data_IF_594189649594
#
_entry.id   IF_594189649594
#
_cell.length_a   1.000
_cell.length_b   1.000
_cell.length_c   1.000
_cell.angle_alpha   90.00
_cell.angle_beta   90.00
_cell.angle_gamma   90.00
#
_symmetry.space_group_name_H-M   'P 1'
#
loop_
_entity.id
_entity.type
_entity.pdbx_description
1 polymer ?
#
# COMPACT_ATOMS: atom_id res chain seq x y z
N UNK A 1 43.67 48.41 48.31
CA UNK A 1 42.53 48.51 47.70
C UNK A 1 43.53 48.36 46.05
N UNK A 2 43.08 47.14 45.88
CA UNK A 2 42.03 46.01 45.45
C UNK A 2 42.47 45.03 44.41
N UNK A 3 41.99 43.61 44.43
CA UNK A 3 41.32 42.97 43.43
C UNK A 3 42.14 42.40 42.30
N UNK A 4 43.00 41.78 41.77
CA UNK A 4 42.36 40.20 41.64
C UNK A 4 42.02 40.24 39.96
N UNK A 5 42.58 39.36 38.99
CA UNK A 5 42.81 38.80 38.05
C UNK A 5 41.21 38.24 37.26
N UNK A 6 40.92 38.73 35.63
CA UNK A 6 40.53 37.89 35.11
C UNK A 6 40.73 37.48 33.49
N UNK A 7 41.12 36.43 33.57
CA UNK A 7 41.06 35.83 32.30
C UNK A 7 39.70 35.81 31.31
N UNK A 8 39.94 36.44 30.47
CA UNK A 8 38.66 36.05 28.99
C UNK A 8 39.19 35.06 29.02
N UNK A 9 38.57 33.68 28.74
CA UNK A 9 38.49 32.58 28.40
C UNK A 9 37.24 33.16 27.05
N UNK A 10 37.35 32.63 26.31
CA UNK A 10 36.56 33.13 25.21
C UNK A 10 35.94 31.33 25.26
N UNK A 11 34.84 31.02 25.99
CA UNK A 11 34.09 29.52 25.57
C UNK A 11 33.12 30.02 24.05
N UNK A 12 33.42 29.14 23.07
CA UNK A 12 32.43 28.70 22.44
C UNK A 12 31.14 28.61 22.91
N UNK A 13 29.95 28.92 21.17
CA UNK A 13 28.50 29.22 21.83
C UNK A 13 27.88 27.56 21.92
N UNK A 14 27.57 27.17 22.69
CA UNK A 14 27.15 26.09 23.44
C UNK A 14 25.87 25.66 22.10
N UNK A 15 26.34 24.69 21.91
CA UNK A 15 25.37 23.81 20.58
C UNK A 15 24.49 23.51 21.16
N UNK A 16 22.97 23.68 20.91
CA UNK A 16 21.90 24.08 21.25
C UNK A 16 21.05 22.73 20.66
N UNK A 17 21.64 21.85 21.25
CA UNK A 17 20.77 20.23 20.54
C UNK A 17 19.31 20.47 20.36
N UNK A 18 19.26 20.56 19.26
CA UNK A 18 17.84 20.85 19.48
C UNK A 18 17.55 19.02 19.57
N UNK A 19 16.16 19.05 20.48
CA UNK A 19 15.55 17.60 21.04
C UNK A 19 15.45 16.94 20.16
N UNK A 20 15.22 15.79 19.55
CA UNK A 20 14.51 14.67 18.66
C UNK A 20 12.99 15.12 19.27
N UNK A 21 11.98 15.20 17.65
CA UNK A 21 10.80 15.03 18.24
C UNK A 21 10.36 13.97 19.23
N UNK A 22 9.83 13.90 20.34
CA UNK A 22 9.29 12.77 21.20
C UNK A 22 8.47 12.34 20.27
N UNK A 23 8.99 10.06 19.90
CA UNK A 23 8.29 10.02 18.87
C UNK A 23 6.96 10.05 19.89
N UNK A 24 6.02 9.90 18.91
CA UNK A 24 4.44 9.80 19.51
C UNK A 24 4.17 8.18 20.15
N UNK A 25 3.13 8.01 20.49
CA UNK A 25 3.05 6.37 21.19
C UNK A 25 3.66 5.33 20.51
N UNK A 26 4.39 4.59 20.46
CA UNK A 26 4.78 3.23 19.30
C UNK A 26 3.60 2.58 19.59
N UNK A 27 3.11 2.43 17.91
CA UNK A 27 1.86 1.63 18.06
C UNK A 27 2.19 0.23 18.02
N UNK A 28 2.52 -0.44 19.06
CA UNK A 28 2.12 -1.91 19.13
C UNK A 28 1.14 -2.74 18.85
N UNK A 29 1.07 -2.70 17.59
CA UNK A 29 0.48 -4.10 17.06
C UNK A 29 -0.94 -3.66 16.24
N UNK A 30 -0.63 -2.82 15.48
CA UNK A 30 -1.83 -2.27 14.49
C UNK A 30 -1.27 -3.41 13.59
N UNK A 31 -2.19 -4.24 13.40
CA UNK A 31 -1.78 -5.42 11.98
C UNK A 31 -2.66 -4.70 10.89
N UNK A 32 -2.10 -4.52 9.93
CA UNK A 32 -2.74 -3.53 8.37
C UNK A 32 -4.03 -4.64 8.09
N UNK A 33 -4.93 -3.57 8.81
CA UNK A 33 -6.45 -4.43 8.39
C UNK A 33 -7.42 -4.11 6.88
N UNK A 34 -6.58 -4.55 6.15
CA UNK A 34 -6.73 -4.19 4.35
C UNK A 34 -8.14 -5.64 4.09
N UNK A 35 -9.15 -4.73 3.69
CA UNK A 35 -9.99 -5.81 3.80
C UNK A 35 -10.71 -6.74 3.00
N UNK A 36 -9.35 -5.84 1.64
CA UNK A 36 -9.27 -6.91 0.62
C UNK A 36 -8.30 -7.94 0.44
N UNK A 37 -7.22 -8.02 1.51
CA UNK A 37 -6.10 -9.04 1.62
C UNK A 37 -6.73 -10.72 1.82
N UNK A 38 -8.07 -10.84 2.59
CA UNK A 38 -9.03 -12.09 2.40
C UNK A 38 -9.09 -12.47 1.50
N UNK A 39 -9.70 -11.60 0.53
CA UNK A 39 -10.68 -11.76 -0.62
C UNK A 39 -9.10 -12.26 -1.81
N UNK A 40 -7.48 -10.95 -2.33
CA UNK A 40 -7.28 -11.70 -2.62
C UNK A 40 -6.42 -12.81 -2.49
N UNK A 41 -6.09 -12.85 -1.18
CA UNK A 41 -5.47 -14.75 -0.85
C UNK A 41 -6.32 -15.82 -1.00
N UNK A 42 -7.78 -15.71 -0.85
CA UNK A 42 -8.59 -16.65 -1.29
C UNK A 42 -8.07 -16.71 -2.90
N UNK A 43 -8.32 -15.55 -3.55
CA UNK A 43 -7.63 -15.48 -5.20
C UNK A 43 -6.55 -16.23 -5.01
N UNK A 44 -5.75 -15.92 -4.63
CA UNK A 44 -4.33 -16.83 -5.15
C UNK A 44 -4.25 -18.03 -4.96
N UNK A 45 -4.42 -18.48 -3.58
CA UNK A 45 -4.96 -19.99 -3.28
C UNK A 45 -5.49 -20.97 -4.01
N UNK A 46 -6.67 -20.65 -4.60
CA UNK A 46 -7.52 -21.18 -5.49
C UNK A 46 -7.23 -21.19 -6.90
N UNK A 47 -6.69 -19.86 -7.58
CA UNK A 47 -6.15 -19.71 -9.17
C UNK A 47 -4.95 -21.11 -8.84
N UNK A 48 -3.81 -20.58 -7.78
CA UNK A 48 -2.52 -21.27 -7.64
C UNK A 48 -2.54 -22.89 -7.81
N UNK A 49 -3.45 -23.31 -6.95
CA UNK A 49 -4.27 -25.05 -6.92
C UNK A 49 -5.15 -25.03 -8.44
N UNK A 50 -5.78 -24.48 -8.74
CA UNK A 50 -6.37 -25.25 -10.08
C UNK A 50 -4.92 -24.79 -11.57
N UNK A 51 -4.52 -23.74 -11.41
CA UNK A 51 -3.22 -23.86 -12.82
C UNK A 51 -2.14 -24.94 -12.22
N UNK A 52 -1.94 -25.24 -10.78
CA UNK A 52 -1.43 -26.58 -10.41
C UNK A 52 -2.06 -27.98 -11.01
N UNK A 53 -2.72 -28.14 -10.94
CA UNK A 53 -4.07 -29.57 -11.27
C UNK A 53 -3.97 -28.91 -13.23
N UNK A 54 -3.58 -28.10 -13.33
CA UNK A 54 -3.81 -28.13 -14.88
C UNK A 54 -2.80 -28.34 -15.75
N UNK A 55 -1.24 -28.54 -14.30
CA UNK A 55 0.37 -28.45 -14.57
C UNK A 55 0.84 -27.57 -14.97
N UNK A 56 0.28 -26.18 -15.17
CA UNK A 56 1.07 -25.03 -15.74
C UNK A 56 2.10 -24.93 -14.63
N UNK A 57 3.41 -24.58 -15.11
CA UNK A 57 4.00 -24.03 -14.23
C UNK A 57 4.74 -23.13 -14.94
N UNK A 58 4.41 -22.32 -15.37
CA UNK A 58 4.89 -20.68 -15.87
C UNK A 58 4.51 -19.98 -14.35
N UNK A 59 5.23 -18.66 -15.03
CA UNK A 59 4.58 -17.32 -13.87
C UNK A 59 3.41 -16.86 -14.40
N UNK A 60 2.58 -16.44 -13.58
CA UNK A 60 1.00 -15.88 -13.50
C UNK A 60 1.17 -14.80 -12.24
N UNK A 61 0.58 -14.26 -12.98
CA UNK A 61 0.21 -12.53 -12.66
C UNK A 61 -1.31 -12.45 -12.37
N UNK A 62 -2.23 -11.70 -11.66
CA UNK A 62 -3.00 -10.70 -11.23
C UNK A 62 -2.99 -9.65 -11.57
N UNK A 63 -4.15 -9.23 -12.20
CA UNK A 63 -4.08 -8.03 -12.71
C UNK A 63 -5.53 -6.81 -12.24
N UNK A 64 -5.42 -5.94 -12.38
CA UNK A 64 -6.63 -5.32 -11.29
C UNK A 64 -7.48 -5.04 -13.37
N UNK A 65 -8.57 -5.19 -13.56
CA UNK A 65 -9.31 -5.43 -14.36
C UNK A 65 -9.80 -3.89 -14.55
N UNK A 66 -10.13 -3.59 -16.41
CA UNK A 66 -11.08 -2.22 -16.47
C UNK A 66 -12.34 -2.21 -15.66
N UNK A 67 -12.77 -1.13 -15.61
CA UNK A 67 -14.12 -0.94 -15.03
C UNK A 67 -15.12 -2.05 -14.65
N UNK A 68 -15.15 -2.03 -13.60
CA UNK A 68 -16.35 -3.06 -12.85
C UNK A 68 -16.78 -4.38 -13.19
N UNK A 69 -14.95 -4.95 -13.95
CA UNK A 69 -14.59 -6.69 -13.69
C UNK A 69 -14.43 -7.49 -13.06
N UNK A 70 -14.29 -6.69 -11.94
CA UNK A 70 -13.80 -7.61 -10.33
C UNK A 70 -12.87 -6.96 -9.36
N UNK A 71 -12.37 -7.37 -8.76
CA UNK A 71 -11.03 -7.29 -8.21
C UNK A 71 -9.96 -7.33 -8.68
N UNK A 72 -9.89 -8.85 -9.31
CA UNK A 72 -8.09 -9.14 -10.49
C UNK A 72 -8.88 -9.53 -11.47
N UNK A 73 -8.48 -10.03 -12.53
CA UNK A 73 -8.07 -10.95 -13.53
C UNK A 73 -6.69 -11.38 -13.74
N UNK A 74 -7.00 -12.65 -14.55
CA UNK A 74 -5.89 -13.92 -14.55
C UNK A 74 -6.08 -13.62 -16.28
N UNK A 75 -4.60 -13.19 -16.46
CA UNK A 75 -4.53 -13.22 -18.04
C UNK A 75 -4.87 -14.73 -18.38
N UNK A 76 -5.15 -15.23 -19.48
CA UNK A 76 -4.40 -16.88 -19.88
C UNK A 76 -3.93 -17.05 -20.68
N UNK A 77 -3.48 -16.09 -21.63
CA UNK A 77 -2.33 -15.72 -23.02
C UNK A 77 -0.97 -16.96 -23.03
N UNK A 78 -0.48 -16.47 -21.58
CA UNK A 78 0.82 -17.14 -21.02
C UNK A 78 0.92 -18.44 -21.06
N UNK A 79 -0.41 -19.32 -21.02
CA UNK A 79 -0.46 -20.20 -20.51
C UNK A 79 -0.55 -21.01 -21.99
N UNK A 80 -1.32 -20.92 -23.11
CA UNK A 80 -1.92 -21.08 -23.80
C UNK A 80 -0.60 -21.95 -24.61
N UNK A 81 0.65 -21.73 -24.95
CA UNK A 81 1.89 -22.18 -25.36
C UNK A 81 2.20 -23.52 -24.75
N UNK A 82 1.78 -23.13 -22.94
CA UNK A 82 2.47 -24.40 -22.17
C UNK A 82 1.53 -25.42 -22.65
N UNK A 83 0.11 -25.26 -22.03
CA UNK A 83 -1.00 -26.24 -22.13
C UNK A 83 -1.72 -26.65 -23.50
N UNK A 84 -0.93 -25.99 -24.29
CA UNK A 84 -1.14 -26.37 -26.12
C UNK A 84 -2.83 -26.30 -26.35
N UNK A 85 -3.07 -25.53 -25.45
CA UNK A 85 -5.01 -24.96 -25.77
C UNK A 85 -5.30 -23.55 -26.00
N UNK A 86 -6.32 -23.24 -26.44
CA UNK A 86 -7.13 -21.57 -26.52
C UNK A 86 -7.15 -20.83 -25.30
N UNK A 87 -6.41 -19.66 -25.16
CA UNK A 87 -6.43 -19.46 -23.70
C UNK A 87 -8.11 -18.70 -23.25
N UNK A 88 -8.69 -18.90 -24.02
CA UNK A 88 -10.16 -18.77 -24.20
C UNK A 88 -11.24 -20.02 -23.19
N UNK A 89 -10.23 -21.50 -23.63
CA UNK A 89 -10.67 -22.62 -23.04
C UNK A 89 -10.24 -22.54 -21.56
N UNK A 90 -8.89 -22.24 -21.15
CA UNK A 90 -8.29 -22.21 -20.35
C UNK A 90 -8.72 -21.56 -19.27
N UNK A 91 -8.91 -20.07 -19.63
CA UNK A 91 -10.13 -19.29 -18.33
C UNK A 91 -11.69 -19.76 -18.49
N UNK A 92 -12.14 -20.34 -19.70
CA UNK A 92 -13.81 -20.99 -19.11
C UNK A 92 -13.57 -22.48 -18.10
N UNK A 93 -12.56 -22.78 -18.29
CA UNK A 93 -11.93 -23.96 -17.68
C UNK A 93 -11.78 -23.79 -16.02
N UNK A 94 -10.50 -22.63 -16.16
CA UNK A 94 -10.23 -22.29 -14.72
C UNK A 94 -11.45 -21.43 -13.54
N UNK A 95 -11.95 -21.18 -14.53
CA UNK A 95 -13.50 -20.31 -13.50
C UNK A 95 -14.26 -20.90 -13.44
N UNK A 96 -14.50 -22.45 -14.72
CA UNK A 96 -15.97 -23.35 -13.51
C UNK A 96 -14.64 -24.74 -12.64
N UNK A 97 -13.49 -24.48 -12.90
CA UNK A 97 -12.88 -25.14 -11.71
C UNK A 97 -13.32 -24.38 -10.20
N UNK A 98 -13.36 -23.08 -10.42
CA UNK A 98 -13.06 -22.05 -9.43
C UNK A 98 -14.17 -22.17 -7.85
N UNK A 99 -13.33 -22.22 -6.60
CA UNK A 99 -14.63 -22.79 -5.69
C UNK A 99 -14.38 -22.21 -4.52
N UNK A 100 -14.19 -20.34 -4.83
CA UNK A 100 -13.94 -19.42 -3.68
C UNK A 100 -15.34 -19.19 -2.46
N UNK A 101 -15.10 -18.42 -1.12
CA UNK A 101 -16.24 -18.95 -0.55
C UNK A 101 -16.98 -17.20 -0.44
N UNK A 102 -15.59 -16.29 -0.43
CA UNK A 102 -15.72 -14.92 -0.58
C UNK A 102 -15.61 -14.17 -1.35
N UNK A 103 -15.07 -15.33 -3.12
CA UNK A 103 -15.16 -14.70 -4.14
C UNK A 103 -15.87 -15.44 -5.18
N UNK A 104 -15.51 -15.18 -6.48
CA UNK A 104 -16.42 -16.00 -7.79
C UNK A 104 -15.42 -15.49 -8.71
N UNK A 105 -15.65 -16.60 -9.91
CA UNK A 105 -14.41 -16.58 -10.94
C UNK A 105 -16.03 -16.16 -12.44
N UNK A 106 -15.55 -15.97 -13.14
CA UNK A 106 -16.27 -15.90 -14.43
C UNK A 106 -15.29 -15.51 -15.82
N UNK A 107 -15.49 -16.30 -16.93
CA UNK A 107 -14.79 -16.10 -17.73
C UNK A 107 -15.36 -14.54 -18.88
N UNK A 108 -14.42 -14.25 -19.38
CA UNK A 108 -14.50 -13.35 -20.70
C UNK A 108 -13.54 -13.52 -21.50
N UNK A 109 -13.52 -14.24 -22.38
CA UNK A 109 -12.42 -14.77 -23.71
C UNK A 109 -11.43 -15.10 -22.89
N UNK A 110 -10.22 -14.56 -23.02
CA UNK A 110 -8.80 -14.85 -22.39
C UNK A 110 -8.87 -14.63 -20.88
N UNK A 111 -9.75 -14.43 -20.16
CA UNK A 111 -9.44 -13.64 -19.06
C UNK A 111 -10.38 -14.53 -17.59
N UNK A 112 -10.18 -14.72 -16.69
CA UNK A 112 -10.79 -15.21 -15.87
C UNK A 112 -10.94 -14.14 -14.79
N UNK A 113 -12.36 -13.72 -14.92
CA UNK A 113 -12.44 -12.02 -14.10
C UNK A 113 -12.94 -12.48 -12.41
N UNK A 114 -12.43 -12.62 -11.29
CA UNK A 114 -12.45 -12.52 -10.17
C UNK A 114 -12.98 -11.53 -9.25
N UNK A 115 -14.12 -11.76 -8.58
CA UNK A 115 -15.05 -10.69 -7.89
C UNK A 115 -15.64 -10.91 -6.58
N UNK A 116 -15.78 -9.99 -5.70
CA UNK A 116 -16.73 -10.16 -4.30
C UNK A 116 -17.96 -10.80 -4.50
N UNK A 117 -18.23 -11.79 -3.67
CA UNK A 117 -19.65 -12.29 -3.63
C UNK A 117 -20.50 -11.39 -2.79
N UNK A 118 -21.66 -11.11 -3.34
CA UNK A 118 -22.93 -10.58 -2.77
C UNK A 118 -22.32 -9.24 -2.09
N UNK A 119 -22.17 -9.01 -0.48
CA UNK A 119 -21.68 -7.66 0.28
C UNK A 119 -20.43 -8.67 1.22
N UNK A 120 -19.75 -9.12 0.52
CA UNK A 120 -18.78 -9.63 1.62
C UNK A 120 -17.76 -8.86 1.30
N UNK A 121 -17.26 -7.98 0.59
CA UNK A 121 -15.93 -6.53 0.47
C UNK A 121 -16.39 -5.89 1.56
N UNK A 122 -17.88 -5.67 1.47
CA UNK A 122 -18.85 -4.31 2.03
C UNK A 122 -18.58 -4.71 3.56
N UNK A 123 -19.03 -5.70 3.37
CA UNK A 123 -19.03 -6.23 5.17
C UNK A 123 -17.70 -6.00 5.97
N UNK A 124 -16.64 -6.44 5.12
CA UNK A 124 -15.05 -6.42 5.81
C UNK A 124 -14.88 -5.09 5.61
N UNK A 125 -14.85 -4.61 5.01
CA UNK A 125 -14.24 -3.22 4.93
C UNK A 125 -15.22 -2.32 5.78
N UNK A 126 -16.46 -2.62 6.26
CA UNK A 126 -17.05 -1.78 7.21
C UNK A 126 -16.56 -2.40 9.07
N UNK A 127 -16.38 -3.78 8.82
CA UNK A 127 -15.55 -4.04 10.43
C UNK A 127 -14.26 -3.59 10.06
N UNK A 128 -13.27 -3.25 9.37
CA UNK A 128 -12.17 -3.19 9.57
C UNK A 128 -12.06 -1.02 9.33
N UNK A 129 -13.08 -1.12 8.93
CA UNK A 129 -13.27 1.12 9.35
C UNK A 129 -13.59 1.23 11.35
N UNK A 130 -14.38 0.30 11.67
CA UNK A 130 -15.23 0.20 12.73
C UNK A 130 -14.10 -0.31 13.71
N UNK A 131 -13.23 -1.07 13.33
CA UNK A 131 -11.98 -1.38 14.71
C UNK A 131 -10.98 -0.68 13.90
N UNK A 132 -10.60 0.17 13.12
CA UNK A 132 -9.10 0.89 13.25
C UNK A 132 -9.65 2.22 13.37
N UNK A 133 -10.97 2.59 13.63
CA UNK A 133 -11.21 4.20 13.45
C UNK A 133 -10.46 5.05 12.62
N UNK A 134 -9.78 5.83 13.31
CA UNK A 134 -9.17 7.33 12.62
C UNK A 134 -8.00 6.39 11.79
N UNK A 135 -7.38 5.42 12.62
CA UNK A 135 -6.04 4.75 11.90
C UNK A 135 -6.62 3.68 10.63
N UNK A 136 -7.56 3.84 10.37
CA UNK A 136 -7.89 3.33 8.95
C UNK A 136 -7.50 3.65 7.74
N UNK A 137 -6.97 2.88 7.04
CA UNK A 137 -5.78 3.23 5.72
C UNK A 137 -4.62 3.58 6.60
N UNK A 138 -3.43 3.34 7.64
CA UNK A 138 -3.14 3.21 8.43
C UNK A 138 -2.01 2.10 7.90
N UNK A 139 -1.06 2.04 8.03
CA UNK A 139 -0.20 0.70 8.03
C UNK A 139 0.85 1.32 9.04
N UNK A 140 1.78 0.33 9.35
CA UNK A 140 2.52 -0.39 10.40
C UNK A 140 4.07 0.52 9.71
N UNK A 141 4.75 0.76 11.33
CA UNK A 141 5.94 1.45 11.37
C UNK A 141 7.07 0.48 10.72
N UNK A 142 7.46 0.82 9.77
CA UNK A 142 8.08 -0.11 9.15
C UNK A 142 9.82 0.09 9.82
N UNK A 143 9.96 0.72 10.78
CA UNK A 143 11.28 1.02 11.33
C UNK A 143 12.28 2.09 10.48
N UNK A 144 11.57 2.33 9.00
CA UNK A 144 12.61 3.24 8.08
C UNK A 144 12.60 4.47 8.71
N UNK A 145 13.63 5.26 8.10
CA UNK A 145 13.80 6.80 8.64
C UNK A 145 13.68 7.44 7.37
N UNK A 146 13.14 8.76 6.42
CA UNK A 146 13.11 9.65 5.34
C UNK A 146 13.23 10.73 5.76
N UNK A 147 14.48 11.20 5.34
CA UNK A 147 14.53 13.12 5.21
C UNK A 147 13.64 13.46 3.95
N UNK A 148 12.61 13.95 4.21
CA UNK A 148 11.56 14.79 2.76
C UNK A 148 12.08 16.14 3.31
N UNK A 149 12.53 16.38 2.11
CA UNK A 149 13.04 17.86 2.25
C UNK A 149 12.00 19.04 1.08
N UNK A 150 11.49 19.89 1.33
CA UNK A 150 10.10 20.65 0.86
C UNK A 150 10.41 22.35 0.77
N UNK A 151 9.22 22.93 -0.06
CA UNK A 151 9.39 23.95 0.36
C UNK A 151 10.82 24.68 -0.41
N UNK A 152 11.46 24.90 0.48
CA UNK A 152 13.09 25.37 -0.27
C UNK A 152 13.34 26.72 -0.99
N UNK A 153 12.07 26.99 -0.33
CA UNK A 153 11.83 28.33 -0.66
C UNK A 153 13.17 29.62 -0.61
N UNK A 154 13.68 30.66 -1.46
CA UNK A 154 14.36 31.45 -0.84
C UNK A 154 13.98 32.70 -0.22
N UNK A 155 14.38 33.10 0.87
CA UNK A 155 13.93 34.07 1.72
C UNK A 155 13.81 35.30 0.97
N UNK A 156 14.11 35.63 -0.11
CA UNK A 156 14.19 36.78 -0.84
C UNK A 156 12.57 37.33 -1.52
N UNK A 157 11.69 36.73 -0.93
CA UNK A 157 10.40 37.24 -1.49
C UNK A 157 9.01 36.40 -0.83
N UNK A 158 7.81 37.28 -0.75
CA UNK A 158 6.97 36.50 -0.30
C UNK A 158 6.22 35.22 -0.93
N UNK A 159 5.84 34.39 -0.05
CA UNK A 159 5.33 33.16 -0.48
C UNK A 159 3.98 33.54 -1.41
N UNK A 160 4.07 33.28 -2.53
CA UNK A 160 2.95 33.37 -3.51
C UNK A 160 2.27 32.19 -3.81
N UNK A 161 0.83 32.22 -4.50
CA UNK A 161 0.25 30.89 -5.04
C UNK A 161 1.00 30.08 -5.70
N UNK A 162 2.02 30.98 -7.13
CA UNK A 162 2.63 29.91 -8.14
C UNK A 162 4.04 29.25 -6.83
N UNK A 163 3.94 29.61 -5.35
CA UNK A 163 5.12 29.17 -4.94
C UNK A 163 4.41 27.96 -3.92
N UNK A 164 3.37 27.96 -3.44
CA UNK A 164 2.89 26.88 -2.75
C UNK A 164 2.63 25.65 -3.04
N UNK A 165 2.72 24.85 -4.40
CA UNK A 165 2.98 23.78 -5.36
C UNK A 165 3.97 22.89 -4.21
N UNK A 166 5.07 23.44 -3.70
CA UNK A 166 6.09 22.56 -3.08
C UNK A 166 5.74 22.73 -2.01
N UNK A 167 5.47 23.14 -0.94
CA UNK A 167 4.88 23.60 0.46
C UNK A 167 3.92 22.56 0.44
N UNK A 168 3.08 22.40 -0.34
CA UNK A 168 1.32 21.70 -0.14
C UNK A 168 1.92 19.84 -0.45
N UNK A 169 2.73 19.89 -1.14
CA UNK A 169 2.93 18.38 -2.19
C UNK A 169 4.00 17.53 -0.64
N UNK A 170 5.02 18.49 -0.27
CA UNK A 170 5.87 18.09 0.78
C UNK A 170 5.07 17.73 2.27
N UNK A 171 4.26 18.58 2.62
CA UNK A 171 3.42 18.43 3.69
C UNK A 171 2.16 17.44 3.35
N UNK A 172 1.83 17.17 2.32
CA UNK A 172 0.97 16.08 2.28
C UNK A 172 1.56 14.57 2.14
N UNK A 173 2.75 14.60 1.50
CA UNK A 173 3.77 13.61 2.06
C UNK A 173 4.22 13.44 3.44
N UNK A 174 4.36 14.15 3.86
CA UNK A 174 4.95 13.88 5.16
C UNK A 174 3.51 13.53 5.68
N UNK A 175 2.45 14.09 6.03
CA UNK A 175 1.05 13.30 6.68
C UNK A 175 0.96 11.78 6.06
N UNK A 176 1.14 11.24 4.99
CA UNK A 176 0.78 9.91 4.58
C UNK A 176 1.88 9.20 4.80
N UNK A 177 3.29 9.87 4.59
CA UNK A 177 4.59 8.67 5.28
C UNK A 177 4.66 8.71 6.67
N UNK A 178 3.91 9.49 7.40
CA UNK A 178 3.84 9.05 9.00
C UNK A 178 2.35 8.36 9.16
N UNK A 179 1.59 8.44 8.20
CA UNK A 179 0.43 7.58 8.28
C UNK A 179 0.80 5.99 7.77
N UNK A 180 1.69 5.91 7.15
CA UNK A 180 1.54 4.46 6.44
C UNK A 180 2.99 4.00 7.20
#
# INVERSE_FOLDING_TARGET
MSSSPDGSGDDPPEERVRGTPEAGPAHRGARSHDPLAPFLAEIHSEVGRILDDLGYQGEWTLEVPPGGMGLRALPCFPMAAFLRRAPDEIASEVAGRYRGTRTAAGSKGPYVNLSAVGDALARETLRSLAAMGDLYGSHPPTGRRLLLEHTSANPNGPLHVGRTRNPIIGDTLARILRFA
#
